data_IF_466549014303
#
_entry.id   IF_466549014303
#
_cell.length_a   1.000
_cell.length_b   1.000
_cell.length_c   1.000
_cell.angle_alpha   90.00
_cell.angle_beta   90.00
_cell.angle_gamma   90.00
#
_symmetry.space_group_name_H-M   'P 1'
#
loop_
_entity.id
_entity.type
_entity.pdbx_description
1 polymer ?
#
# COMPACT_ATOMS: atom_id res chain seq x y z
N UNK A 1 28.39 -57.68 -0.74
CA UNK A 1 28.85 -56.97 0.63
C UNK A 1 29.47 -56.33 0.86
N UNK A 2 29.01 -55.18 0.40
CA UNK A 2 30.26 -54.10 0.60
C UNK A 2 29.87 -53.32 2.13
N UNK A 3 31.22 -53.07 3.09
CA UNK A 3 30.96 -52.26 4.43
C UNK A 3 31.29 -51.15 4.28
N UNK A 4 30.38 -49.93 4.05
CA UNK A 4 30.44 -48.73 4.23
C UNK A 4 31.18 -48.52 5.54
N UNK A 5 32.24 -47.06 5.71
CA UNK A 5 32.59 -46.90 7.10
C UNK A 5 31.25 -46.15 7.51
N UNK A 6 31.69 -45.35 8.66
CA UNK A 6 30.24 -44.89 9.26
C UNK A 6 30.63 -42.78 9.18
N UNK A 7 29.86 -42.11 8.91
CA UNK A 7 30.08 -40.59 8.72
C UNK A 7 30.43 -39.72 10.33
N UNK A 8 31.04 -39.03 10.34
CA UNK A 8 31.40 -38.08 11.44
C UNK A 8 30.03 -37.33 11.73
N UNK A 9 30.24 -36.54 12.61
CA UNK A 9 28.88 -35.91 13.30
C UNK A 9 29.13 -34.41 12.96
N UNK A 10 28.24 -34.01 12.37
CA UNK A 10 28.45 -32.77 12.58
C UNK A 10 28.10 -31.53 13.60
N UNK A 11 28.53 -30.44 13.45
CA UNK A 11 28.71 -29.84 14.51
C UNK A 11 28.03 -28.47 14.45
N UNK A 12 26.70 -28.15 15.76
CA UNK A 12 26.11 -27.12 15.41
C UNK A 12 26.66 -25.85 15.49
N UNK A 13 26.51 -24.46 15.04
CA UNK A 13 26.59 -23.39 15.53
C UNK A 13 26.04 -23.14 16.26
N UNK A 14 26.03 -22.88 17.37
CA UNK A 14 25.85 -22.25 18.77
C UNK A 14 25.15 -20.58 18.56
N UNK A 15 23.93 -20.58 19.33
CA UNK A 15 23.65 -19.09 19.49
C UNK A 15 24.47 -17.82 19.44
N UNK A 16 24.69 -17.04 19.01
CA UNK A 16 24.65 -15.81 19.55
C UNK A 16 23.81 -14.95 20.01
N UNK A 17 24.30 -15.18 21.28
CA UNK A 17 23.39 -14.10 22.37
C UNK A 17 23.49 -12.34 22.26
N UNK A 18 22.93 -11.59 22.41
CA UNK A 18 22.85 -10.11 22.10
C UNK A 18 23.64 -9.44 23.69
N UNK A 19 24.19 -8.51 22.99
CA UNK A 19 24.60 -8.06 24.56
C UNK A 19 23.74 -6.82 24.93
N UNK A 20 23.62 -6.61 26.00
CA UNK A 20 22.46 -5.40 26.77
C UNK A 20 23.38 -4.27 26.49
N UNK A 21 22.25 -3.41 25.53
CA UNK A 21 22.97 -1.88 25.62
C UNK A 21 22.85 -1.00 26.65
N UNK A 22 23.83 -0.46 26.77
CA UNK A 22 24.21 0.49 27.71
C UNK A 22 23.20 1.70 27.43
N UNK A 23 22.76 2.19 28.61
CA UNK A 23 21.66 3.62 28.74
C UNK A 23 22.76 4.59 29.01
N UNK A 24 21.94 5.72 27.96
CA UNK A 24 22.63 7.35 28.30
C UNK A 24 22.23 7.77 28.74
N UNK A 25 22.47 8.73 30.13
CA UNK A 25 21.93 9.25 31.30
C UNK A 25 21.09 10.72 30.28
N UNK A 26 19.87 10.92 31.18
CA UNK A 26 18.66 12.07 30.21
C UNK A 26 19.36 13.46 30.75
N UNK A 27 19.04 14.07 29.89
CA UNK A 27 18.62 15.58 30.09
C UNK A 27 17.63 16.17 30.39
N UNK A 28 17.40 17.42 31.56
CA UNK A 28 16.12 17.72 31.62
C UNK A 28 15.13 18.16 30.82
N UNK A 29 13.74 17.70 31.03
CA UNK A 29 12.72 18.41 30.53
C UNK A 29 12.14 19.83 30.77
N UNK A 30 12.31 21.13 29.93
CA UNK A 30 11.82 22.26 30.00
C UNK A 30 10.39 22.48 29.31
N UNK A 31 9.44 22.71 30.00
CA UNK A 31 7.74 22.43 29.64
C UNK A 31 7.53 23.86 28.24
N UNK A 32 7.02 23.26 27.70
CA UNK A 32 5.94 24.36 26.89
C UNK A 32 4.54 24.06 26.83
N UNK A 33 3.51 24.82 27.54
CA UNK A 33 2.28 24.49 27.60
C UNK A 33 1.45 24.46 26.41
N UNK A 34 0.59 23.59 26.27
CA UNK A 34 -0.56 23.05 25.64
C UNK A 34 -2.01 23.85 25.37
N UNK A 35 -1.79 24.60 24.32
CA UNK A 35 -3.27 24.90 23.85
C UNK A 35 -3.19 24.69 22.39
N UNK A 36 -4.57 24.04 22.40
CA UNK A 36 -5.11 23.88 21.05
C UNK A 36 -6.41 24.23 21.36
N UNK A 37 -6.74 25.25 20.18
CA UNK A 37 -8.35 24.77 19.80
C UNK A 37 -8.98 23.77 18.74
N UNK A 38 -10.09 22.83 19.35
CA UNK A 38 -10.21 21.84 18.25
C UNK A 38 -11.25 22.85 17.03
N UNK A 39 -10.84 22.17 16.00
CA UNK A 39 -11.53 22.57 14.33
C UNK A 39 -11.58 21.39 13.82
N UNK A 40 -12.68 20.97 13.62
CA UNK A 40 -13.41 19.86 13.10
C UNK A 40 -12.54 20.21 11.12
N UNK A 41 -12.08 18.90 10.21
CA UNK A 41 -11.75 19.06 9.10
C UNK A 41 -12.46 17.80 8.34
N UNK A 42 -13.32 18.43 7.52
CA UNK A 42 -13.84 17.41 6.59
C UNK A 42 -12.90 17.22 5.43
N UNK A 43 -12.49 15.99 4.69
CA UNK A 43 -11.27 16.13 3.86
C UNK A 43 -12.39 16.08 2.16
N UNK A 44 -12.21 17.19 1.30
CA UNK A 44 -12.52 17.06 -0.14
C UNK A 44 -11.08 16.65 -1.23
N UNK A 45 -11.31 15.07 -1.33
CA UNK A 45 -10.34 14.57 -2.24
C UNK A 45 -10.27 15.27 -3.47
N UNK A 46 -9.44 15.34 -4.34
CA UNK A 46 -9.52 15.25 -5.86
C UNK A 46 -9.14 14.06 -6.67
N UNK A 47 -9.86 13.45 -7.52
CA UNK A 47 -9.06 12.54 -8.67
C UNK A 47 -8.55 13.39 -9.26
N UNK A 48 -7.28 12.44 -9.93
CA UNK A 48 -6.41 12.59 -10.94
C UNK A 48 -6.64 11.80 -12.65
N UNK A 49 -6.85 12.51 -13.55
CA UNK A 49 -6.92 12.51 -15.01
C UNK A 49 -5.92 13.12 -15.92
N UNK A 50 -5.14 12.55 -16.27
CA UNK A 50 -4.34 12.13 -17.29
C UNK A 50 -3.96 13.40 -18.30
N UNK A 51 -2.36 13.33 -18.42
CA UNK A 51 -1.71 13.60 -20.08
C UNK A 51 -1.81 15.29 -20.76
N UNK A 52 -0.55 15.02 -20.95
CA UNK A 52 -0.42 16.52 -22.15
C UNK A 52 0.96 17.42 -21.59
N UNK A 53 2.12 17.54 -22.46
CA UNK A 53 2.59 18.83 -21.93
C UNK A 53 2.04 20.45 -21.91
N UNK A 54 2.02 21.17 -21.01
CA UNK A 54 1.52 22.61 -21.27
C UNK A 54 2.33 23.02 -20.35
N UNK A 55 2.33 24.43 -21.08
CA UNK A 55 3.25 26.10 -20.81
C UNK A 55 2.77 26.02 -19.72
N UNK A 56 3.03 28.14 -18.86
CA UNK A 56 2.31 27.78 -18.16
C UNK A 56 1.01 27.91 -17.74
N UNK A 57 0.63 27.15 -16.79
CA UNK A 57 -0.73 27.21 -16.25
C UNK A 57 -1.29 28.11 -15.97
N UNK A 58 -2.01 28.29 -17.15
CA UNK A 58 -3.45 28.62 -16.43
C UNK A 58 -4.07 28.44 -16.12
N UNK A 59 -4.46 28.00 -14.79
CA UNK A 59 -5.07 27.61 -13.89
C UNK A 59 -7.00 28.58 -14.33
N UNK A 60 -7.74 27.68 -15.11
CA UNK A 60 -8.99 28.04 -15.00
C UNK A 60 -9.53 26.27 -14.39
N UNK A 61 -10.47 27.39 -13.31
CA UNK A 61 -10.90 26.79 -12.18
C UNK A 61 -12.81 26.86 -12.84
N UNK A 62 -13.18 25.77 -12.81
CA UNK A 62 -14.51 25.62 -12.97
C UNK A 62 -15.25 26.38 -11.64
N UNK A 63 -15.39 27.98 -11.85
CA UNK A 63 -16.21 28.57 -10.72
C UNK A 63 -17.76 27.59 -10.89
N UNK A 64 -18.09 27.49 -9.92
CA UNK A 64 -19.05 26.95 -9.39
C UNK A 64 -20.49 28.28 -9.45
N UNK A 65 -20.93 28.25 -11.05
CA UNK A 65 -22.11 28.85 -11.04
C UNK A 65 -23.35 28.57 -10.50
N UNK A 66 -23.36 29.42 -9.23
CA UNK A 66 -24.44 28.80 -8.62
C UNK A 66 -24.77 29.95 -7.00
N UNK A 67 -23.79 29.91 -6.83
CA UNK A 67 -23.51 31.41 -4.87
C UNK A 67 -22.51 32.31 -5.26
N UNK A 68 -22.44 33.89 -5.61
CA UNK A 68 -21.94 35.03 -5.33
C UNK A 68 -21.53 35.19 -4.55
N UNK A 69 -20.14 34.51 -4.53
CA UNK A 69 -18.72 34.82 -3.60
C UNK A 69 -18.87 36.52 -3.13
N UNK A 70 -19.13 36.32 -1.92
CA UNK A 70 -18.14 38.19 -1.28
C UNK A 70 -16.82 38.30 -1.63
N UNK A 71 -16.51 39.26 -1.79
CA UNK A 71 -15.18 40.12 -2.17
C UNK A 71 -13.75 38.94 -1.15
N UNK A 72 -14.31 39.15 0.09
CA UNK A 72 -13.65 38.29 1.28
C UNK A 72 -13.33 36.89 0.77
N UNK A 73 -14.60 36.29 0.49
CA UNK A 73 -14.40 34.68 0.24
C UNK A 73 -13.79 34.81 -0.89
N UNK A 74 -13.51 35.56 -1.79
CA UNK A 74 -12.53 35.05 -3.24
C UNK A 74 -11.02 35.74 -2.93
N UNK A 75 -10.65 36.46 -1.69
CA UNK A 75 -9.77 37.01 -1.00
C UNK A 75 -9.13 35.51 -0.85
N UNK A 76 -10.13 34.65 0.03
CA UNK A 76 -9.73 34.24 1.00
C UNK A 76 -9.24 32.74 0.20
N UNK A 77 -10.33 32.47 -1.18
CA UNK A 77 -10.12 31.40 -1.72
C UNK A 77 -8.57 31.29 -2.95
N UNK A 78 -8.46 33.08 -3.21
CA UNK A 78 -6.98 33.35 -3.87
C UNK A 78 -5.92 33.37 -3.10
N UNK A 79 -5.99 33.47 -1.47
CA UNK A 79 -4.84 33.01 -0.39
C UNK A 79 -4.73 31.51 -0.43
N UNK A 80 -5.92 30.82 0.09
CA UNK A 80 -5.45 29.19 0.07
C UNK A 80 -4.95 28.68 -1.21
N UNK A 81 -5.74 29.12 -2.66
CA UNK A 81 -4.88 28.77 -3.65
C UNK A 81 -3.24 29.15 -3.46
N UNK A 82 -2.54 30.44 -3.70
CA UNK A 82 -1.56 30.58 -3.28
C UNK A 82 -0.80 30.27 -2.40
N UNK A 83 -1.04 29.59 -1.21
CA UNK A 83 -0.93 29.30 0.09
C UNK A 83 0.04 27.36 -0.81
N UNK A 84 -0.97 26.77 -1.21
CA UNK A 84 -1.55 25.63 -1.65
C UNK A 84 -0.28 25.53 -2.87
N UNK A 85 0.03 26.21 -3.95
CA UNK A 85 0.74 26.45 -4.78
C UNK A 85 2.28 26.83 -4.37
N UNK A 86 2.58 27.81 -3.01
CA UNK A 86 3.42 27.92 -2.88
C UNK A 86 4.61 26.74 -1.83
N UNK A 87 3.20 25.81 -0.99
CA UNK A 87 3.36 24.48 -0.43
C UNK A 87 4.29 23.15 -1.59
N UNK A 88 3.38 23.24 -2.69
CA UNK A 88 3.91 22.52 -3.69
C UNK A 88 5.14 22.87 -4.34
N UNK A 89 5.38 23.74 -4.54
CA UNK A 89 6.71 24.24 -4.88
C UNK A 89 8.24 24.42 -3.75
N UNK A 90 7.61 24.51 -2.97
CA UNK A 90 8.51 24.26 -1.34
C UNK A 90 9.13 22.61 -0.97
N UNK A 91 7.79 22.11 -1.44
CA UNK A 91 7.93 20.28 -1.48
C UNK A 91 9.01 19.77 -2.66
N UNK A 92 8.37 20.20 -3.68
CA UNK A 92 9.01 19.61 -4.95
C UNK A 92 10.51 20.29 -4.83
N UNK A 93 10.80 21.59 -4.33
CA UNK A 93 12.53 22.01 -4.46
C UNK A 93 13.50 21.28 -3.02
N UNK A 94 12.45 20.65 -2.41
CA UNK A 94 12.80 19.83 -1.06
C UNK A 94 12.95 18.79 -1.19
N UNK A 95 12.38 17.68 -1.65
CA UNK A 95 12.67 16.92 -2.54
C UNK A 95 13.71 16.40 -3.55
N UNK A 96 13.88 17.13 -4.44
CA UNK A 96 15.19 17.57 -5.55
C UNK A 96 16.30 17.60 -5.09
N UNK A 97 16.45 18.74 -3.63
CA UNK A 97 17.63 19.05 -3.13
C UNK A 97 17.90 17.43 -1.93
N UNK A 98 16.88 17.06 -1.60
CA UNK A 98 17.15 15.63 -1.03
C UNK A 98 17.74 14.43 -1.63
N UNK A 99 17.14 14.48 -2.87
CA UNK A 99 17.70 13.55 -4.31
C UNK A 99 19.25 13.66 -4.38
N UNK A 100 19.69 14.95 -5.00
CA UNK A 100 20.97 15.54 -4.70
C UNK A 100 21.53 15.55 -3.61
N UNK A 101 21.50 15.47 -2.47
CA UNK A 101 21.96 14.94 -1.01
C UNK A 101 22.58 14.01 -0.95
N UNK A 102 21.62 12.78 -1.41
CA UNK A 102 21.66 11.58 -1.15
C UNK A 102 22.67 10.92 -2.01
N UNK A 103 22.42 11.29 -3.72
CA UNK A 103 23.64 10.92 -4.52
C UNK A 103 24.86 11.43 -4.12
N UNK A 104 25.08 12.63 -3.70
CA UNK A 104 26.55 12.95 -3.56
C UNK A 104 27.17 12.02 -2.20
N UNK A 105 25.99 11.88 -1.28
CA UNK A 105 26.40 11.24 -0.34
C UNK A 105 27.20 9.28 -0.11
N UNK A 106 25.88 9.12 -1.77
CA UNK A 106 26.34 7.57 -1.99
C UNK A 106 25.42 6.67 -1.75
N UNK A 107 24.25 7.58 -0.90
CA UNK A 107 22.94 6.89 -0.23
C UNK A 107 22.20 6.15 -0.83
N UNK A 108 21.00 5.32 -0.60
CA UNK A 108 20.01 4.72 -1.00
C UNK A 108 19.12 4.72 -0.33
N UNK A 109 17.80 5.22 -0.02
CA UNK A 109 16.84 4.72 0.69
C UNK A 109 16.02 3.67 -0.01
N UNK A 110 14.86 3.29 0.89
CA UNK A 110 14.03 2.43 0.21
C UNK A 110 13.29 2.73 -0.92
N UNK A 111 12.76 4.07 -0.63
CA UNK A 111 12.24 4.53 -1.54
C UNK A 111 12.80 4.91 -2.92
N UNK A 112 14.05 5.98 -2.70
CA UNK A 112 15.19 5.86 -3.84
C UNK A 112 14.78 5.02 -4.80
N UNK A 113 15.09 3.49 -4.10
CA UNK A 113 15.11 2.57 -5.00
C UNK A 113 14.07 2.33 -6.36
N UNK A 114 13.07 2.73 -5.61
CA UNK A 114 11.88 2.39 -6.39
C UNK A 114 11.43 3.43 -7.35
N UNK A 115 11.78 5.08 -6.63
CA UNK A 115 11.93 6.41 -7.70
C UNK A 115 12.87 5.82 -8.72
N UNK A 116 14.04 5.47 -8.54
CA UNK A 116 15.21 4.90 -9.41
C UNK A 116 15.08 4.29 -10.57
N UNK A 117 14.41 3.26 -10.30
CA UNK A 117 13.91 2.13 -11.27
C UNK A 117 12.58 3.30 -12.31
N UNK A 118 11.49 3.88 -11.67
CA UNK A 118 10.68 4.48 -12.47
C UNK A 118 11.32 5.25 -12.99
N UNK A 119 12.01 6.40 -12.89
CA UNK A 119 12.62 7.29 -13.65
C UNK A 119 13.34 6.29 -14.63
N UNK A 120 14.27 5.70 -14.33
CA UNK A 120 14.89 4.66 -15.46
C UNK A 120 13.70 4.32 -16.91
N UNK A 121 13.05 3.59 -16.11
CA UNK A 121 11.83 3.47 -17.04
C UNK A 121 10.93 4.44 -17.82
N UNK A 122 10.82 5.41 -17.28
CA UNK A 122 10.20 6.71 -17.66
C UNK A 122 11.34 7.06 -18.71
N UNK A 123 12.36 7.54 -18.49
CA UNK A 123 13.60 7.84 -19.38
C UNK A 123 14.16 7.44 -20.79
N UNK A 124 14.45 7.82 -21.47
CA UNK A 124 14.68 7.48 -23.09
C UNK A 124 15.14 5.96 -23.31
N UNK A 125 15.84 5.41 -22.71
CA UNK A 125 16.10 3.48 -22.95
C UNK A 125 15.04 3.51 -21.72
N UNK A 126 13.93 3.35 -21.43
CA UNK A 126 13.31 3.00 -21.00
C UNK A 126 12.56 1.67 -20.76
N UNK A 127 12.34 1.61 -22.65
CA UNK A 127 12.03 0.40 -23.30
C UNK A 127 12.91 -0.54 -23.20
N UNK A 128 14.00 -0.33 -23.57
CA UNK A 128 15.32 -1.08 -23.68
C UNK A 128 15.16 -1.80 -22.41
N UNK A 129 15.15 -1.03 -21.31
CA UNK A 129 14.94 -1.77 -19.74
C UNK A 129 13.73 -2.71 -19.41
N UNK A 130 12.61 -2.19 -19.99
CA UNK A 130 11.59 -2.94 -19.62
C UNK A 130 11.80 -4.61 -20.24
N UNK A 131 12.12 -4.01 -21.86
CA UNK A 131 12.55 -5.50 -22.29
C UNK A 131 13.49 -6.33 -21.87
N UNK A 132 14.46 -5.66 -21.16
CA UNK A 132 15.54 -6.83 -21.04
C UNK A 132 14.68 -7.49 -19.53
N UNK A 133 13.92 -6.69 -18.94
CA UNK A 133 13.37 -7.42 -17.49
C UNK A 133 12.37 -8.15 -17.63
N UNK A 134 11.54 -8.06 -18.93
CA UNK A 134 10.51 -8.99 -19.73
C UNK A 134 11.36 -10.14 -20.00
N UNK A 135 12.31 -10.05 -20.50
CA UNK A 135 13.21 -11.03 -21.41
C UNK A 135 13.77 -12.29 -20.06
N UNK A 136 14.56 -11.18 -18.72
CA UNK A 136 14.27 -12.08 -17.90
C UNK A 136 13.99 -12.85 -16.92
N UNK A 137 12.30 -12.21 -16.92
CA UNK A 137 11.42 -12.21 -15.80
C UNK A 137 10.06 -12.17 -17.14
N UNK A 138 9.72 -13.26 -17.72
CA UNK A 138 8.69 -13.25 -18.86
C UNK A 138 7.44 -13.44 -17.88
N UNK A 139 7.02 -13.94 -17.34
CA UNK A 139 5.53 -13.45 -16.16
C UNK A 139 6.48 -12.67 -14.56
N UNK A 140 5.60 -12.11 -14.03
CA UNK A 140 5.37 -11.64 -12.84
C UNK A 140 4.59 -11.92 -11.96
N UNK A 141 4.35 -12.29 -10.54
CA UNK A 141 3.24 -12.51 -10.13
C UNK A 141 3.61 -11.70 -8.77
N UNK A 142 2.61 -10.97 -8.28
CA UNK A 142 2.62 -9.63 -7.13
C UNK A 142 1.40 -9.83 -6.32
N UNK A 143 2.03 -10.57 -5.18
CA UNK A 143 1.24 -11.19 -4.22
C UNK A 143 0.81 -9.69 -3.76
N UNK A 144 0.05 -9.60 -2.04
CA UNK A 144 -0.23 -8.28 -1.59
C UNK A 144 -0.40 -7.16 -2.12
N UNK A 145 -1.02 -7.54 -3.44
CA UNK A 145 -1.28 -5.94 -4.34
C UNK A 145 -2.69 -5.32 -3.78
N UNK A 146 -3.08 -5.64 -3.00
CA UNK A 146 -4.04 -4.14 -1.92
C UNK A 146 -2.99 -3.44 -0.95
N UNK A 147 -1.86 -3.83 -0.39
CA UNK A 147 -0.96 -3.22 -0.19
C UNK A 147 0.22 -2.20 -0.91
N UNK A 148 0.54 -2.18 -2.26
CA UNK A 148 0.96 -1.54 -2.86
C UNK A 148 0.99 0.44 -3.12
N UNK A 149 1.54 1.15 -3.76
CA UNK A 149 1.07 2.52 -3.84
C UNK A 149 1.20 2.60 -5.56
N UNK A 150 1.07 3.81 -5.63
CA UNK A 150 1.22 3.95 -7.30
C UNK A 150 2.45 4.04 -7.98
N UNK A 151 2.98 4.48 -7.11
CA UNK A 151 4.90 4.33 -8.04
C UNK A 151 5.07 2.94 -8.51
N UNK A 152 4.52 1.96 -7.20
CA UNK A 152 5.26 0.40 -7.79
C UNK A 152 4.23 -0.10 -8.78
N UNK A 153 2.74 0.15 -9.26
CA UNK A 153 2.05 0.09 -9.71
C UNK A 153 2.67 0.86 -11.04
N UNK A 154 2.70 1.70 -11.45
CA UNK A 154 3.40 2.46 -12.51
C UNK A 154 4.33 1.58 -12.85
N UNK A 155 5.51 1.01 -12.03
CA UNK A 155 6.74 0.42 -12.19
C UNK A 155 6.46 -0.98 -12.91
N UNK A 156 5.18 -1.69 -12.65
CA UNK A 156 4.95 -2.75 -12.82
C UNK A 156 4.37 -3.05 -14.48
N UNK A 157 3.81 -1.78 -14.46
CA UNK A 157 2.67 -1.32 -15.83
C UNK A 157 3.58 -1.03 -16.70
N UNK A 158 4.92 -0.06 -16.44
CA UNK A 158 5.87 0.10 -17.50
C UNK A 158 6.85 -1.20 -18.33
N UNK A 159 6.80 -1.64 -17.43
CA UNK A 159 7.52 -2.96 -17.41
C UNK A 159 6.47 -4.05 -18.39
N UNK A 160 4.86 -4.50 -17.99
CA UNK A 160 4.49 -5.61 -18.53
C UNK A 160 2.94 -4.99 -18.95
N UNK A 161 2.80 -3.72 -18.82
CA UNK A 161 1.42 -3.69 -19.49
C UNK A 161 1.29 -3.45 -20.93
N UNK A 162 2.35 -3.83 -22.08
CA UNK A 162 2.15 -3.62 -23.33
C UNK A 162 2.87 -4.43 -24.37
N UNK A 163 3.23 -5.62 -23.32
CA UNK A 163 3.96 -6.84 -23.66
C UNK A 163 3.02 -7.97 -23.94
N UNK A 164 3.25 -8.95 -24.61
CA UNK A 164 2.57 -9.91 -24.57
C UNK A 164 2.89 -11.12 -23.02
N UNK A 165 3.67 -10.54 -22.33
CA UNK A 165 4.10 -11.16 -21.08
C UNK A 165 3.08 -10.80 -19.90
N UNK A 166 3.07 -12.25 -18.62
CA UNK A 166 2.69 -12.28 -17.94
C UNK A 166 2.24 -10.97 -16.60
N UNK A 167 1.34 -10.42 -16.29
CA UNK A 167 1.66 -9.79 -14.73
C UNK A 167 0.04 -10.52 -14.20
N UNK A 168 0.36 -11.16 -13.21
CA UNK A 168 -0.42 -11.65 -12.18
C UNK A 168 -0.38 -11.14 -10.70
N UNK A 169 -1.47 -10.18 -10.51
CA UNK A 169 -1.65 -9.51 -9.28
C UNK A 169 -2.67 -10.23 -8.00
N UNK A 170 -2.02 -10.60 -7.23
CA UNK A 170 -2.88 -11.01 -5.98
C UNK A 170 -3.20 -10.34 -4.97
N UNK A 171 -4.00 -10.29 -4.30
CA UNK A 171 -4.99 -9.37 -3.14
C UNK A 171 -6.42 -9.68 -2.60
N UNK A 172 -6.21 -9.05 -1.50
CA UNK A 172 -7.69 -8.19 -1.22
C UNK A 172 -7.58 -7.43 -0.53
N UNK A 173 -8.56 -6.61 -1.55
CA UNK A 173 -8.84 -5.29 -0.62
C UNK A 173 -9.51 -4.93 0.21
N UNK A 174 -10.15 -6.23 0.88
CA UNK A 174 -11.03 -6.18 2.20
C UNK A 174 -9.74 -6.22 3.42
N UNK A 175 -8.60 -6.68 3.00
CA UNK A 175 -7.20 -6.44 3.90
C UNK A 175 -6.09 -4.92 3.77
N UNK A 176 -6.97 -4.55 3.43
CA UNK A 176 -5.42 -3.11 2.93
C UNK A 176 -5.60 -1.75 3.79
N UNK A 177 -4.92 -2.41 5.27
CA UNK A 177 -4.25 -1.72 6.05
C UNK A 177 -3.33 -0.70 6.06
N UNK A 178 -2.75 -0.63 5.29
CA UNK A 178 -1.38 0.23 5.47
C UNK A 178 -1.45 1.33 4.59
N UNK A 179 -2.69 2.64 4.43
CA UNK A 179 -3.14 3.53 4.19
C UNK A 179 -1.78 4.57 4.39
N UNK A 180 -1.81 4.40 5.56
CA UNK A 180 -0.16 5.03 6.47
C UNK A 180 0.71 5.43 6.07
N UNK A 181 0.92 4.15 5.04
CA UNK A 181 2.25 4.28 4.47
C UNK A 181 2.61 4.38 3.01
N UNK A 182 1.23 4.73 2.56
CA UNK A 182 1.27 5.28 1.05
C UNK A 182 0.64 4.62 0.39
N UNK A 183 0.55 3.20 0.78
CA UNK A 183 -0.53 2.12 0.01
C UNK A 183 -1.68 2.68 -0.12
N UNK A 184 -2.45 2.80 -1.70
CA UNK A 184 -3.52 3.51 -2.07
C UNK A 184 -4.43 1.93 -3.05
N UNK A 185 -5.47 2.27 -2.30
CA UNK A 185 -6.59 0.93 -2.63
C UNK A 185 -7.20 1.62 -3.87
N UNK A 186 -7.15 2.84 -4.32
CA UNK A 186 -7.49 3.19 -5.33
C UNK A 186 -6.53 2.64 -6.79
N UNK A 187 -5.16 2.24 -6.34
CA UNK A 187 -4.18 2.01 -7.06
C UNK A 187 -5.30 0.43 -7.56
N UNK A 188 -4.90 -0.03 -6.80
CA UNK A 188 -5.36 -1.16 -6.72
C UNK A 188 -6.59 -1.31 -7.62
N UNK A 189 -7.84 -0.63 -7.35
CA UNK A 189 -9.20 -0.45 -8.00
C UNK A 189 -8.87 -0.27 -9.43
N UNK A 190 -8.35 0.81 -9.36
CA UNK A 190 -7.72 1.31 -10.95
C UNK A 190 -6.81 0.12 -11.70
N UNK A 191 -6.07 -0.72 -10.66
CA UNK A 191 -5.63 -2.15 -11.81
C UNK A 191 -6.50 -2.89 -12.16
N UNK A 192 -7.64 -3.33 -11.03
CA UNK A 192 -8.31 -4.24 -11.41
C UNK A 192 -9.44 -4.05 -12.46
N UNK A 193 -9.64 -3.07 -12.98
CA UNK A 193 -10.68 -2.09 -14.15
C UNK A 193 -9.65 -2.82 -15.27
N UNK A 194 -8.10 -2.71 -15.10
CA UNK A 194 -7.30 -3.17 -16.51
C UNK A 194 -7.10 -4.12 -16.61
N UNK A 195 -7.21 -5.21 -15.56
CA UNK A 195 -7.19 -6.44 -15.54
C UNK A 195 -7.69 -7.24 -16.76
N UNK A 196 -7.44 -8.05 -17.75
CA UNK A 196 -8.17 -8.88 -18.78
C UNK A 196 -9.01 -9.50 -18.23
N UNK A 197 -8.83 -10.71 -16.81
CA UNK A 197 -9.57 -11.38 -16.24
C UNK A 197 -8.73 -11.23 -14.99
N UNK A 198 -10.24 -11.55 -14.33
CA UNK A 198 -10.47 -11.44 -12.83
C UNK A 198 -10.83 -12.79 -12.03
N UNK A 199 -10.04 -13.51 -11.01
CA UNK A 199 -10.29 -14.25 -10.94
C UNK A 199 -10.64 -14.08 -9.40
N UNK A 200 -11.51 -14.88 -8.53
CA UNK A 200 -11.89 -15.49 -6.91
C UNK A 200 -11.97 -16.54 -6.52
N UNK A 201 -11.33 -16.83 -5.24
CA UNK A 201 -11.12 -17.93 -4.49
C UNK A 201 -11.88 -17.49 -3.73
N UNK A 202 -12.98 -18.93 -4.07
CA UNK A 202 -14.43 -18.85 -3.09
C UNK A 202 -13.91 -19.64 -2.16
N UNK A 203 -13.46 -20.42 -1.42
CA UNK A 203 -13.05 -21.43 -0.43
C UNK A 203 -11.71 -20.98 0.42
N UNK A 204 -12.35 -20.71 1.69
CA UNK A 204 -11.35 -20.77 2.72
C UNK A 204 -10.40 -21.99 3.20
N UNK A 205 -9.31 -21.94 2.76
CA UNK A 205 -8.74 -24.02 3.29
C UNK A 205 -7.72 -23.13 4.21
N UNK A 206 -7.84 -22.21 5.32
CA UNK A 206 -7.34 -21.69 6.95
C UNK A 206 -8.05 -22.23 7.67
N UNK A 207 -9.04 -22.21 8.23
CA UNK A 207 -10.15 -21.62 8.61
C UNK A 207 -10.93 -22.92 8.84
N UNK A 208 -11.39 -23.42 10.67
CA UNK A 208 -12.37 -24.07 10.45
C UNK A 208 -13.81 -23.58 10.18
N UNK A 209 -14.82 -24.77 9.97
CA UNK A 209 -16.67 -24.00 9.37
C UNK A 209 -17.13 -23.21 10.30
N UNK A 210 -16.54 -23.16 11.15
CA UNK A 210 -17.50 -22.76 12.59
C UNK A 210 -16.84 -21.02 12.62
N UNK A 211 -15.84 -20.93 12.36
CA UNK A 211 -15.14 -19.59 11.63
C UNK A 211 -15.54 -18.70 11.06
N UNK A 212 -15.18 -19.54 9.78
CA UNK A 212 -15.85 -18.99 8.09
C UNK A 212 -17.79 -18.40 8.30
N UNK A 213 -18.03 -19.20 8.90
CA UNK A 213 -20.00 -19.37 9.18
C UNK A 213 -20.04 -17.74 10.04
N UNK A 214 -19.28 -17.68 10.97
CA UNK A 214 -19.31 -16.65 11.65
C UNK A 214 -18.66 -15.24 10.93
N UNK A 215 -17.75 -14.96 10.28
CA UNK A 215 -17.17 -14.14 9.59
C UNK A 215 -18.01 -13.92 8.71
N UNK A 216 -18.82 -14.67 7.81
CA UNK A 216 -19.90 -14.36 6.59
C UNK A 216 -20.75 -13.69 7.29
N UNK A 217 -21.92 -14.50 8.18
CA UNK A 217 -22.46 -13.55 9.27
C UNK A 217 -22.44 -12.36 9.49
N UNK A 218 -21.26 -12.02 9.99
CA UNK A 218 -20.88 -10.70 10.65
C UNK A 218 -21.01 -9.92 9.92
N UNK A 219 -20.28 -10.14 8.67
CA UNK A 219 -20.03 -8.84 7.41
C UNK A 219 -21.31 -9.22 6.07
N UNK A 220 -21.72 -10.52 6.41
CA UNK A 220 -23.14 -10.04 5.49
C UNK A 220 -24.27 -9.51 5.82
N UNK A 221 -24.23 -9.06 7.30
CA UNK A 221 -25.51 -8.64 7.50
C UNK A 221 -25.52 -6.87 7.29
N UNK A 222 -24.50 -6.19 6.75
CA UNK A 222 -24.50 -5.38 5.96
C UNK A 222 -24.15 -4.80 4.83
N UNK A 223 -24.89 -4.19 3.98
CA UNK A 223 -24.62 -3.60 2.53
C UNK A 223 -23.04 -3.34 2.13
N UNK A 224 -22.65 -2.70 3.31
CA UNK A 224 -21.11 -1.88 2.96
C UNK A 224 -20.43 -2.35 4.18
N UNK A 225 -20.34 -3.53 4.55
CA UNK A 225 -19.03 -3.56 5.56
C UNK A 225 -17.90 -3.01 5.88
N UNK A 226 -17.62 -2.33 4.41
CA UNK A 226 -16.08 -2.15 4.12
C UNK A 226 -16.08 -0.43 4.39
N UNK A 227 -17.20 0.23 4.26
CA UNK A 227 -17.90 1.49 4.13
C UNK A 227 -17.54 2.03 2.47
N UNK A 228 -16.53 1.22 1.87
CA UNK A 228 -16.66 1.77 0.17
C UNK A 228 -17.33 1.42 -0.56
N UNK A 229 -18.19 1.57 -1.60
CA UNK A 229 -19.41 1.00 -2.26
C UNK A 229 -18.21 -0.11 -2.86
N UNK A 230 -17.33 -0.11 -3.67
CA UNK A 230 -16.57 -0.63 -4.81
C UNK A 230 -16.07 -1.89 -3.88
N UNK A 231 -16.07 -2.08 -2.68
CA UNK A 231 -15.48 -3.04 -1.59
C UNK A 231 -17.29 -3.78 -1.26
N UNK A 232 -17.19 -4.81 -1.94
CA UNK A 232 -18.65 -5.82 -1.39
C UNK A 232 -17.47 -6.93 -0.61
N UNK A 233 -18.37 -7.37 0.32
CA UNK A 233 -18.32 -8.95 0.90
C UNK A 233 -18.88 -9.81 -0.15
N UNK A 234 -17.84 -10.52 -0.30
CA UNK A 234 -18.32 -12.12 -1.07
C UNK A 234 -18.35 -12.86 -0.15
N UNK A 235 -19.48 -14.05 0.25
CA UNK A 235 -19.14 -14.67 1.32
C UNK A 235 -18.67 -16.04 0.86
N UNK A 236 -17.46 -16.61 1.71
CA UNK A 236 -16.65 -17.58 1.16
C UNK A 236 -16.90 -18.95 1.63
N UNK A 237 -16.75 -20.40 1.10
CA UNK A 237 -16.92 -21.68 1.65
C UNK A 237 -16.19 -22.16 2.82
N UNK A 238 -16.48 -23.16 3.60
CA UNK A 238 -15.36 -23.48 4.48
C UNK A 238 -15.00 -24.86 3.52
N UNK A 239 -13.39 -24.86 4.48
CA UNK A 239 -13.13 -27.01 3.50
C UNK A 239 -13.64 -27.66 3.58
N UNK A 240 -12.91 -28.44 2.33
CA UNK A 240 -13.72 -29.30 2.65
C UNK A 240 -13.78 -30.45 2.97
N UNK A 241 -12.40 -30.47 3.37
CA UNK A 241 -11.75 -31.40 4.11
C UNK A 241 -11.68 -31.37 6.08
N UNK A 242 -12.10 -31.88 6.71
CA UNK A 242 -12.23 -31.62 8.21
C UNK A 242 -10.82 -31.28 8.91
N UNK A 243 -10.80 -29.76 9.88
CA UNK A 243 -10.00 -29.54 10.19
C UNK A 243 -9.68 -29.58 11.75
N UNK A 244 -8.53 -29.66 12.19
CA UNK A 244 -8.86 -29.64 13.62
C UNK A 244 -9.54 -28.35 14.56
N UNK A 245 -10.47 -28.78 15.64
CA UNK A 245 -11.01 -27.93 16.28
C UNK A 245 -9.90 -26.62 16.85
N UNK A 246 -10.34 -25.50 17.15
CA UNK A 246 -9.77 -24.52 17.78
C UNK A 246 -9.57 -25.01 19.43
N UNK A 247 -8.71 -24.75 20.18
CA UNK A 247 -7.85 -25.18 21.39
C UNK A 247 -7.98 -24.22 22.50
N UNK A 248 -8.73 -23.56 23.16
CA UNK A 248 -8.83 -22.79 24.33
C UNK A 248 -8.34 -23.52 25.39
N UNK A 249 -7.17 -22.91 26.06
CA UNK A 249 -6.23 -23.52 27.44
C UNK A 249 -7.05 -24.68 27.70
N UNK A 250 -6.29 -25.69 26.27
CA UNK A 250 -6.64 -27.39 26.30
C UNK A 250 -7.67 -27.99 25.88
N UNK A 251 -9.16 -27.05 25.91
CA UNK A 251 -10.34 -27.46 25.78
C UNK A 251 -10.59 -26.85 24.29
N UNK A 252 -11.44 -27.64 23.74
CA UNK A 252 -11.93 -27.28 22.42
C UNK A 252 -13.09 -26.51 22.77
N UNK A 253 -12.65 -25.36 21.68
CA UNK A 253 -13.68 -23.79 21.87
C UNK A 253 -14.49 -24.13 20.94
N UNK A 254 -16.15 -24.29 21.00
CA UNK A 254 -16.81 -24.08 19.91
C UNK A 254 -17.21 -22.87 19.84
N UNK A 255 -16.61 -21.95 20.22
CA UNK A 255 -17.52 -20.31 19.46
C UNK A 255 -16.03 -19.45 19.10
N UNK A 256 -15.95 -19.98 17.86
CA UNK A 256 -14.33 -19.40 17.11
C UNK A 256 -14.50 -18.05 17.30
N UNK A 257 -15.50 -17.22 17.10
CA UNK A 257 -15.61 -15.75 17.33
C UNK A 257 -16.60 -15.06 17.88
N UNK A 258 -15.84 -14.57 19.07
CA UNK A 258 -16.44 -13.97 19.99
C UNK A 258 -16.45 -12.46 20.15
N UNK A 259 -17.78 -11.37 20.32
CA UNK A 259 -17.74 -10.06 19.94
C UNK A 259 -18.10 -10.17 21.52
N UNK A 260 -16.93 -9.46 22.50
CA UNK A 260 -16.94 -8.43 23.67
C UNK A 260 -17.60 -6.99 23.97
N UNK A 261 -18.94 -6.85 23.88
CA UNK A 261 -19.26 -5.96 23.97
C UNK A 261 -19.43 -4.96 25.24
#
# INVERSE_FOLDING_TARGET
MGRQAPPAPRRKPGRLVPAPLRQCPGRPARGVRDHRPHVARSPLRPSAGNAGRRGPMTIEQPVALGVPLTGVQLIEASFEARLGALRQVLLEEAHAALKERLREARLQTYDALLENIYDALAGPRGETLAALLRQRYPAALIDEFQDTDPLQYAIFRRIYGDGGNALVLVGDPKQAIYSFRGADLHTYLKARERCRRVHTLHQNQRSVAGLVTGLNTLFGTHAHPFRLPRIAFTPVRAPDLPRAALVELGRSDPAPLRVFL
#
